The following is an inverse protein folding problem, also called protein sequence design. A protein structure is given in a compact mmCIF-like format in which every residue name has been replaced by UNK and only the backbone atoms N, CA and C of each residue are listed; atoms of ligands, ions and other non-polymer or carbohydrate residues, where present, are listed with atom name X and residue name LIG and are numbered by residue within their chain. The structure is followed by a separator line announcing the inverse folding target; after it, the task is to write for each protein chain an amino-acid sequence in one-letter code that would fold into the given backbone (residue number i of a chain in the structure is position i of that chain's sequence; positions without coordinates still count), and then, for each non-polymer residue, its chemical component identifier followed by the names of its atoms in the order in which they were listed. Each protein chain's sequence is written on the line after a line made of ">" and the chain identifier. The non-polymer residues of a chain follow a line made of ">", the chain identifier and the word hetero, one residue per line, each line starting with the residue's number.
data_IF_820314450039
#
_entry.id   IF_820314450039
#
_cell.length_a   1.000
_cell.length_b   1.000
_cell.length_c   1.000
_cell.angle_alpha   90.00
_cell.angle_beta   90.00
_cell.angle_gamma   90.00
#
_symmetry.space_group_name_H-M   'P 1'
#
loop_
_entity.id
_entity.type
_entity.pdbx_description
1 polymer ?
#
# COMPACT_ATOMS: atom_id res chain seq x y z
N UNK A 1 17.84 -0.29 31.11
CA UNK A 1 17.22 0.06 30.11
C UNK A 1 18.44 1.05 29.16
N UNK A 2 19.13 1.12 28.20
CA UNK A 2 20.09 2.02 27.97
C UNK A 2 19.47 3.28 27.79
N UNK A 3 20.00 4.59 28.46
CA UNK A 3 19.71 6.20 27.80
C UNK A 3 18.62 5.95 26.66
N UNK A 4 19.19 5.57 25.11
CA UNK A 4 18.76 5.54 24.19
C UNK A 4 16.98 4.71 24.21
N UNK A 5 17.06 3.69 24.87
CA UNK A 5 15.74 2.97 24.59
C UNK A 5 14.61 3.52 26.13
N UNK A 6 14.59 4.15 26.89
CA UNK A 6 13.95 5.30 27.25
C UNK A 6 13.16 5.82 26.27
N UNK A 7 14.13 7.40 25.62
CA UNK A 7 13.30 8.43 24.92
C UNK A 7 12.90 7.24 23.32
N UNK A 8 13.48 5.76 22.71
CA UNK A 8 12.73 5.45 21.85
C UNK A 8 11.50 4.65 22.35
N UNK A 9 11.19 4.51 23.63
CA UNK A 9 9.58 4.32 23.77
C UNK A 9 8.67 5.45 23.76
N UNK A 10 9.42 6.58 24.52
CA UNK A 10 8.37 7.77 24.59
C UNK A 10 8.23 8.00 23.43
N UNK A 11 8.83 7.95 22.28
CA UNK A 11 8.76 8.26 20.86
C UNK A 11 7.61 7.54 20.60
N UNK A 12 8.04 6.21 20.86
CA UNK A 12 6.90 5.20 19.91
C UNK A 12 5.66 5.10 21.18
N UNK A 13 5.28 5.55 22.20
CA UNK A 13 4.16 5.35 22.88
C UNK A 13 3.80 6.73 22.09
N UNK A 14 4.51 7.73 22.17
CA UNK A 14 3.29 8.99 21.46
C UNK A 14 2.63 9.07 20.67
N UNK A 15 3.86 8.55 19.64
CA UNK A 15 3.16 8.56 17.98
C UNK A 15 1.69 7.49 17.82
N UNK A 16 1.30 8.29 17.15
CA UNK A 16 1.20 9.30 16.27
C UNK A 16 0.27 10.23 17.18
N UNK A 17 0.09 10.13 18.29
CA UNK A 17 -1.21 11.52 19.20
C UNK A 17 -0.41 12.80 19.49
N UNK A 18 0.86 12.43 20.01
CA UNK A 18 1.47 13.69 20.46
C UNK A 18 2.88 14.01 19.79
N UNK A 19 2.48 14.81 18.46
CA UNK A 19 3.83 14.81 17.68
C UNK A 19 5.25 15.61 18.15
N UNK A 20 4.82 16.58 19.19
CA UNK A 20 5.47 17.45 19.65
C UNK A 20 6.54 16.52 20.65
N UNK A 21 6.03 15.90 21.63
CA UNK A 21 6.62 14.69 22.54
C UNK A 21 7.34 13.86 21.83
N UNK A 22 7.02 13.17 20.35
CA UNK A 22 7.34 12.29 19.85
C UNK A 22 8.64 12.93 19.36
N UNK A 23 9.14 14.59 18.33
CA UNK A 23 9.58 14.58 18.02
C UNK A 23 10.85 15.29 18.96
N UNK A 24 10.27 15.25 20.06
CA UNK A 24 11.71 16.07 21.33
C UNK A 24 12.02 14.42 21.49
N UNK A 25 11.56 13.87 22.34
CA UNK A 25 12.18 11.97 22.39
C UNK A 25 12.30 11.42 21.00
N UNK A 26 12.52 11.87 20.45
CA UNK A 26 13.63 11.25 18.98
C UNK A 26 14.62 11.85 18.73
N UNK A 27 15.10 13.79 19.29
CA UNK A 27 16.14 13.40 19.37
C UNK A 27 16.76 13.87 20.20
N UNK A 28 15.81 13.28 21.22
CA UNK A 28 16.91 13.01 22.50
C UNK A 28 17.29 11.41 22.36
N UNK A 29 16.88 10.46 21.39
CA UNK A 29 17.27 9.17 21.60
C UNK A 29 18.31 9.57 20.57
N UNK A 30 18.39 10.48 19.33
CA UNK A 30 19.08 10.27 18.46
C UNK A 30 20.63 10.51 18.49
N UNK A 31 20.52 11.69 19.97
CA UNK A 31 22.07 12.41 20.28
C UNK A 31 22.50 11.71 21.36
N UNK A 32 21.66 10.50 21.96
CA UNK A 32 22.67 9.28 22.16
C UNK A 32 23.08 8.22 21.13
N UNK A 33 22.41 8.03 19.87
CA UNK A 33 23.02 6.75 18.95
C UNK A 33 22.55 7.27 18.06
N UNK A 34 23.05 8.44 17.07
CA UNK A 34 22.34 9.34 15.49
C UNK A 34 22.18 7.70 14.96
N UNK A 35 22.89 6.47 14.79
CA UNK A 35 22.65 5.49 13.96
C UNK A 35 21.45 4.63 14.41
N UNK A 36 20.64 5.08 15.14
CA UNK A 36 19.43 4.12 15.36
C UNK A 36 18.41 4.21 14.37
N UNK A 37 18.23 2.98 14.19
CA UNK A 37 17.62 2.53 12.70
C UNK A 37 15.68 2.53 13.05
N UNK A 38 15.44 2.68 14.33
CA UNK A 38 13.79 2.65 14.77
C UNK A 38 13.09 3.92 14.66
N UNK A 39 14.81 4.67 15.80
CA UNK A 39 14.44 6.56 15.85
C UNK A 39 14.40 7.16 14.30
N UNK A 40 15.39 6.60 13.49
CA UNK A 40 15.35 7.32 12.07
C UNK A 40 14.37 6.84 11.36
N UNK A 41 13.46 5.57 11.05
CA UNK A 41 13.11 4.74 11.01
C UNK A 41 11.45 6.47 10.99
N UNK A 42 11.30 5.98 12.24
CA UNK A 42 10.07 6.96 13.09
C UNK A 42 9.89 8.23 12.79
N UNK A 43 11.64 9.38 12.89
CA UNK A 43 10.94 10.26 11.97
C UNK A 43 10.90 10.07 10.47
N UNK A 44 11.41 9.38 9.93
CA UNK A 44 10.68 9.28 8.33
C UNK A 44 9.34 9.13 8.24
N UNK A 45 8.97 8.77 9.31
CA UNK A 45 7.09 8.36 9.42
C UNK A 45 6.22 9.76 9.52
N UNK A 46 7.60 10.58 10.86
CA UNK A 46 6.64 11.66 11.03
C UNK A 46 6.59 12.56 9.71
N UNK A 47 7.83 12.79 9.32
CA UNK A 47 7.72 13.50 7.83
C UNK A 47 6.54 13.16 6.58
N UNK A 48 6.58 11.38 6.86
CA UNK A 48 5.62 11.28 5.72
C UNK A 48 3.84 10.95 5.49
N UNK A 49 3.59 10.96 6.67
CA UNK A 49 2.48 10.53 7.23
C UNK A 49 2.11 12.02 7.72
N UNK A 50 2.27 12.71 8.35
CA UNK A 50 2.20 13.80 9.15
C UNK A 50 2.25 15.23 8.47
N UNK A 51 3.31 15.00 7.91
CA UNK A 51 3.67 16.28 7.74
C UNK A 51 3.93 16.53 6.44
N UNK A 52 3.98 15.40 5.28
CA UNK A 52 3.54 15.37 3.74
C UNK A 52 4.98 15.27 3.18
N UNK A 53 6.04 15.24 3.94
CA UNK A 53 7.50 16.20 3.04
C UNK A 53 8.13 15.03 2.93
N UNK A 54 7.80 14.28 1.43
CA UNK A 54 8.08 12.53 1.07
C UNK A 54 9.62 12.95 1.03
N UNK A 55 9.93 13.80 0.50
CA UNK A 55 11.84 13.69 0.20
C UNK A 55 12.48 13.57 1.53
N UNK A 56 12.12 14.47 2.14
CA UNK A 56 13.01 14.34 3.53
C UNK A 56 12.70 12.99 4.44
N UNK A 57 11.27 12.39 4.29
CA UNK A 57 11.21 11.59 5.06
C UNK A 57 12.40 9.69 4.14
N UNK A 58 11.89 10.03 2.83
CA UNK A 58 13.28 9.14 2.34
C UNK A 58 14.73 9.52 2.67
N UNK A 59 15.21 10.79 2.76
CA UNK A 59 16.15 10.78 3.36
C UNK A 59 16.77 10.00 4.89
N UNK A 60 15.53 10.28 5.56
CA UNK A 60 16.00 9.39 6.79
C UNK A 60 15.64 7.98 6.56
N UNK A 61 14.48 7.13 5.28
CA UNK A 61 14.56 5.73 5.56
C UNK A 61 15.88 5.10 4.94
N UNK A 62 16.44 6.51 3.87
CA UNK A 62 17.76 6.10 3.41
C UNK A 62 18.88 5.83 4.12
N UNK A 63 19.21 6.70 5.41
CA UNK A 63 20.06 6.61 6.37
C UNK A 63 20.16 5.66 7.68
N UNK A 64 18.74 5.16 7.69
CA UNK A 64 18.44 3.79 8.33
C UNK A 64 18.96 2.89 7.85
N UNK A 65 18.42 2.24 6.48
CA UNK A 65 18.87 1.38 5.59
C UNK A 65 20.83 1.04 5.20
N UNK A 66 21.00 2.72 4.99
CA UNK A 66 22.78 2.89 5.47
C UNK A 66 23.17 1.91 6.51
N UNK A 67 22.67 1.84 7.38
CA UNK A 67 23.22 1.91 8.84
C UNK A 67 22.93 0.50 9.06
N UNK A 68 21.82 0.01 8.80
CA UNK A 68 21.72 -1.48 9.19
C UNK A 68 20.26 -1.69 7.45
N UNK A 69 21.59 -2.42 6.41
CA UNK A 69 20.21 -3.39 5.84
C UNK A 69 19.23 -4.11 6.42
N UNK A 70 19.54 -4.79 7.45
CA UNK A 70 18.44 -5.53 7.76
C UNK A 70 17.63 -5.20 8.88
N UNK A 71 17.59 -3.95 9.03
CA UNK A 71 16.53 -2.78 9.65
C UNK A 71 14.67 -3.30 9.14
N UNK A 72 14.38 -3.84 8.89
CA UNK A 72 13.32 -4.94 8.66
C UNK A 72 11.84 -3.93 9.22
N UNK A 73 12.53 -3.10 9.80
CA UNK A 73 11.05 -2.11 10.09
C UNK A 73 10.88 -1.18 9.38
N UNK A 74 11.98 -0.67 8.39
CA UNK A 74 11.77 0.71 7.41
C UNK A 74 11.27 0.08 6.59
N UNK A 75 11.05 -1.14 5.71
CA UNK A 75 10.52 -1.08 3.96
C UNK A 75 9.32 -0.95 4.20
N UNK A 76 8.64 -1.29 4.98
CA UNK A 76 7.01 -1.78 4.96
C UNK A 76 6.90 0.12 4.88
N UNK A 77 7.07 0.96 5.58
CA UNK A 77 6.65 2.56 5.56
C UNK A 77 7.65 3.08 4.23
N UNK A 78 8.82 3.08 4.50
CA UNK A 78 9.84 3.79 3.20
C UNK A 78 8.60 3.50 1.73
N UNK A 79 8.57 2.30 1.76
CA UNK A 79 7.99 1.46 0.26
C UNK A 79 6.07 2.19 0.32
N UNK A 80 5.74 2.33 1.59
CA UNK A 80 4.24 3.48 1.74
C UNK A 80 4.34 4.71 0.66
N UNK A 81 5.85 5.30 1.88
CA UNK A 81 6.40 6.88 1.28
C UNK A 81 6.34 7.18 -0.05
N UNK A 82 6.80 6.08 -0.88
CA UNK A 82 7.32 5.95 -2.13
C UNK A 82 5.74 6.15 -3.01
N UNK A 83 5.26 5.06 -2.62
CA UNK A 83 4.05 5.01 -3.28
C UNK A 83 2.76 6.23 -3.16
N UNK A 84 2.88 6.94 -1.81
CA UNK A 84 2.06 7.74 -1.69
C UNK A 84 2.50 9.25 -2.35
N UNK A 85 4.00 9.32 -2.48
CA UNK A 85 4.53 10.37 -3.54
C UNK A 85 4.80 9.88 -4.75
N UNK A 86 4.42 8.87 -5.46
CA UNK A 86 4.42 8.73 -6.54
C UNK A 86 5.68 8.17 -7.30
N UNK A 87 6.97 7.89 -6.58
CA UNK A 87 7.95 7.08 -7.05
C UNK A 87 7.70 5.80 -7.08
N UNK A 88 7.47 5.08 -8.90
CA UNK A 88 6.52 3.87 -8.21
C UNK A 88 7.88 3.02 -9.10
N UNK A 89 8.69 3.87 -10.09
CA UNK A 89 10.17 3.12 -10.09
C UNK A 89 10.74 2.95 -9.31
N UNK A 90 11.35 3.39 -8.14
CA UNK A 90 11.73 3.49 -6.98
C UNK A 90 11.24 2.45 -5.70
N UNK A 91 9.75 2.28 -6.07
CA UNK A 91 8.71 1.74 -5.04
C UNK A 91 9.41 0.06 -5.33
N UNK A 92 9.33 -0.44 -6.86
CA UNK A 92 9.46 -1.52 -7.85
C UNK A 92 10.76 -2.25 -7.18
N UNK A 93 11.64 -0.89 -7.31
CA UNK A 93 13.15 -1.76 -6.86
C UNK A 93 13.77 -2.26 -5.56
N UNK A 94 12.95 -1.25 -4.76
CA UNK A 94 13.04 -1.03 -3.09
C UNK A 94 12.26 -2.52 -2.93
N UNK A 95 11.20 -2.71 -3.02
CA UNK A 95 9.93 -4.01 -2.82
C UNK A 95 10.92 -5.13 -3.24
N UNK A 96 11.16 -5.40 -4.65
CA UNK A 96 12.15 -6.50 -4.99
C UNK A 96 13.71 -6.28 -4.29
N UNK A 97 14.14 -5.56 -3.62
CA UNK A 97 15.24 -6.34 -2.62
C UNK A 97 14.88 -6.08 -1.80
N UNK A 98 13.87 -5.77 -0.96
CA UNK A 98 13.32 -6.33 0.64
C UNK A 98 12.79 -7.54 0.49
N UNK A 99 12.32 -7.98 -0.90
CA UNK A 99 11.81 -9.35 -0.59
C UNK A 99 12.94 -10.40 -0.70
N UNK A 100 14.17 -10.07 -0.93
CA UNK A 100 15.34 -10.85 -0.94
C UNK A 100 15.77 -10.72 0.86
N UNK A 101 15.37 -10.09 1.47
CA UNK A 101 16.04 -9.82 3.25
C UNK A 101 15.44 -11.19 3.69
N UNK A 102 16.37 -11.86 4.37
CA UNK A 102 16.10 -12.37 5.43
C UNK A 102 14.98 -12.01 6.49
N UNK A 103 13.91 -12.90 7.18
CA UNK A 103 13.18 -12.19 8.28
C UNK A 103 12.15 -10.99 7.62
N UNK A 104 12.34 -10.72 6.44
CA UNK A 104 11.12 -9.26 6.11
C UNK A 104 9.63 -10.33 6.21
N UNK A 105 8.53 -9.51 6.52
CA UNK A 105 7.28 -9.60 6.77
C UNK A 105 6.90 -9.91 4.76
N UNK A 106 7.24 -11.11 4.21
CA UNK A 106 6.91 -11.00 3.12
C UNK A 106 5.65 -10.83 2.18
N UNK A 107 4.53 -11.24 3.06
CA UNK A 107 3.11 -11.08 3.31
C UNK A 107 3.06 -9.11 3.23
N UNK A 108 3.39 -8.49 4.17
CA UNK A 108 2.95 -7.00 4.06
C UNK A 108 4.01 -6.39 3.02
N UNK A 109 5.37 -7.22 2.61
CA UNK A 109 6.06 -6.23 1.65
C UNK A 109 5.04 -6.97 0.26
N UNK A 110 4.34 -7.84 0.25
CA UNK A 110 3.63 -8.35 -1.19
C UNK A 110 2.20 -7.31 -1.55
N UNK A 111 2.03 -7.40 -0.45
CA UNK A 111 0.58 -5.96 0.20
C UNK A 111 1.16 -4.37 -0.74
N UNK A 112 2.23 -3.91 -0.36
CA UNK A 112 2.31 -3.06 -0.98
C UNK A 112 2.74 -3.13 -2.64
N UNK A 113 3.02 -4.12 -3.26
CA UNK A 113 2.98 -4.82 -4.74
C UNK A 113 1.35 -4.58 -5.15
N UNK A 114 0.78 -4.89 -4.33
CA UNK A 114 -0.61 -5.13 -4.66
C UNK A 114 -1.17 -3.78 -4.49
N UNK A 115 -0.67 -3.29 -3.91
CA UNK A 115 -0.70 -1.27 -4.28
C UNK A 115 -0.56 -0.52 -5.37
N UNK A 116 0.99 -0.90 -5.38
CA UNK A 116 1.65 -0.55 -6.60
C UNK A 116 0.76 -0.90 -8.18
N UNK A 117 0.86 -2.54 -8.04
CA UNK A 117 -0.04 -2.71 -9.44
C UNK A 117 -1.66 -2.02 -9.69
N UNK A 118 -1.80 -1.75 -8.28
CA UNK A 118 -3.50 -1.16 -8.63
C UNK A 118 -3.23 0.36 -9.13
N UNK A 119 -2.18 0.95 -8.71
CA UNK A 119 -1.40 2.33 -8.93
C UNK A 119 -1.15 2.17 -10.80
N UNK A 120 -0.65 1.35 -10.43
CA UNK A 120 -0.61 1.19 -12.89
C UNK A 120 -1.04 0.72 -13.33
N UNK A 121 -2.19 0.42 -12.68
CA UNK A 121 -3.84 0.04 -13.90
C UNK A 121 -3.57 -1.23 -13.79
N UNK A 122 -2.69 -2.84 -13.20
CA UNK A 122 -2.25 -3.74 -13.41
C UNK A 122 -3.18 -4.43 -12.95
N UNK A 123 -4.33 -4.32 -12.75
CA UNK A 123 -5.58 -5.12 -11.52
C UNK A 123 -5.47 -6.63 -11.51
N UNK A 124 -5.90 -7.19 -12.87
CA UNK A 124 -5.21 -8.23 -12.29
C UNK A 124 -4.20 -9.45 -12.26
N UNK A 125 -3.05 -8.68 -12.42
CA UNK A 125 -1.70 -8.98 -11.53
C UNK A 125 -2.46 -8.60 -9.83
N UNK A 126 -2.56 -7.50 -10.09
CA UNK A 126 -2.87 -6.94 -8.27
C UNK A 126 -3.78 -8.08 -7.41
N UNK A 127 -4.91 -9.00 -8.27
CA UNK A 127 -5.67 -9.71 -7.86
C UNK A 127 -5.25 -11.10 -7.54
N UNK A 128 -3.67 -11.33 -8.29
CA UNK A 128 -3.01 -12.99 -8.48
C UNK A 128 -2.08 -12.38 -7.18
N UNK A 129 -1.41 -11.51 -7.32
CA UNK A 129 -0.98 -10.84 -5.84
C UNK A 129 -1.57 -11.16 -4.55
N UNK A 130 -2.24 -10.73 -4.67
CA UNK A 130 -3.38 -10.43 -3.34
C UNK A 130 -3.93 -11.98 -2.95
N UNK A 131 -4.15 -13.20 -3.80
CA UNK A 131 -3.88 -14.26 -3.47
C UNK A 131 -2.34 -14.82 -3.05
N UNK A 132 -1.54 -14.44 -3.86
CA UNK A 132 -0.73 -15.26 -2.95
C UNK A 132 -0.26 -14.59 -1.18
N UNK A 133 -0.29 -13.03 -1.54
CA UNK A 133 -0.69 -12.30 0.22
C UNK A 133 -1.46 -13.46 1.11
N UNK A 134 -2.65 -13.80 0.84
CA UNK A 134 -3.64 -14.66 1.70
C UNK A 134 -3.03 -16.30 2.03
N UNK A 135 -2.12 -16.71 0.99
CA UNK A 135 -1.73 -18.14 1.30
C UNK A 135 -0.59 -17.80 2.15
N UNK A 136 0.42 -16.39 2.45
CA UNK A 136 1.56 -16.20 3.10
C UNK A 136 1.23 -15.70 4.88
N UNK A 137 -0.15 -15.19 4.95
CA UNK A 137 -0.20 -14.55 5.68
C UNK A 137 -0.72 -16.10 6.67
N UNK A 138 -0.38 -16.03 8.12
CA UNK A 138 -0.83 -17.03 9.35
C UNK A 138 -1.39 -16.65 10.40
N UNK A 139 -1.40 -15.26 10.50
CA UNK A 139 -2.03 -14.94 11.20
C UNK A 139 -3.44 -14.30 10.47
N UNK A 140 -4.97 -13.84 11.36
CA UNK A 140 -5.58 -13.06 11.03
C UNK A 140 -6.08 -11.90 10.86
N UNK A 141 -4.81 -11.13 11.46
CA UNK A 141 -4.44 -9.72 11.87
C UNK A 141 -4.97 -8.77 10.46
N UNK A 142 -4.49 -9.07 9.27
CA UNK A 142 -4.73 -8.46 7.65
C UNK A 142 -6.07 -8.77 7.56
N UNK A 143 -6.53 -9.77 7.82
CA UNK A 143 -7.73 -11.04 6.62
C UNK A 143 -9.10 -9.60 6.39
N UNK A 144 -9.14 -8.77 7.16
CA UNK A 144 -10.39 -7.28 6.80
C UNK A 144 -9.98 -6.61 5.27
N UNK A 145 -8.85 -6.32 6.30
CA UNK A 145 -8.12 -5.17 5.04
C UNK A 145 -7.71 -5.88 3.32
N UNK A 146 -7.22 -7.48 3.24
CA UNK A 146 -7.59 -7.91 2.76
C UNK A 146 -8.54 -8.02 1.61
N UNK A 147 -9.79 -8.58 2.45
CA UNK A 147 -11.37 -8.22 2.34
C UNK A 147 -11.59 -7.04 1.46
N UNK A 148 -10.74 -6.13 1.55
CA UNK A 148 -11.45 -4.48 1.36
C UNK A 148 -10.84 -4.16 -0.03
N UNK A 149 -9.42 -4.63 0.03
CA UNK A 149 -9.00 -4.75 -1.24
C UNK A 149 -9.28 -5.51 -2.16
N UNK A 150 -9.40 -6.81 -2.47
CA UNK A 150 -10.25 -7.58 -2.64
C UNK A 150 -11.55 -7.12 -3.27
N UNK A 151 -12.09 -7.01 -3.19
CA UNK A 151 -13.72 -6.08 -3.54
C UNK A 151 -13.28 -4.69 -3.96
N UNK A 152 -12.04 -3.52 -3.49
CA UNK A 152 -12.05 -2.69 -4.44
C UNK A 152 -11.33 -3.01 -5.31
N UNK A 153 -10.26 -3.86 -5.63
CA UNK A 153 -9.85 -4.19 -6.86
C UNK A 153 -10.69 -5.29 -8.04
N UNK A 154 -12.20 -5.95 -7.83
CA UNK A 154 -12.80 -6.56 -8.05
C UNK A 154 -13.77 -5.20 -8.95
N UNK A 155 -13.97 -4.09 -8.50
CA UNK A 155 -14.72 -3.06 -8.31
C UNK A 155 -14.33 -2.15 -9.70
N UNK A 156 -12.97 -1.57 -9.42
CA UNK A 156 -11.82 -1.23 -10.53
C UNK A 156 -11.92 -2.14 -11.72
N UNK A 157 -11.32 -3.56 -11.94
CA UNK A 157 -11.63 -4.19 -13.25
C UNK A 157 -13.22 -4.28 -13.42
N UNK A 158 -14.37 -4.43 -13.45
CA UNK A 158 -15.31 -3.97 -13.74
C UNK A 158 -15.50 -2.74 -14.57
N UNK A 159 -15.34 -1.49 -13.90
CA UNK A 159 -15.25 -0.09 -14.46
C UNK A 159 -14.18 -0.28 -15.87
N UNK A 160 -13.17 -1.03 -16.03
CA UNK A 160 -11.83 -1.05 -16.64
C UNK A 160 -12.50 -2.27 -18.08
N UNK A 161 -13.72 -3.00 -17.60
CA UNK A 161 -13.98 -3.75 -18.89
C UNK A 161 -14.77 -2.94 -19.82
N UNK A 162 -14.32 -3.28 -21.02
CA UNK A 162 -15.16 -2.46 -22.37
C UNK A 162 -16.41 -2.84 -21.92
N UNK A 163 -17.35 -1.44 -21.96
CA UNK A 163 -18.87 -1.40 -21.90
C UNK A 163 -19.17 -2.32 -23.51
N UNK A 164 -19.80 -3.09 -23.06
CA UNK A 164 -20.60 -4.34 -24.75
C UNK A 164 -21.47 -3.14 -24.97
N UNK A 165 -21.36 -2.75 -26.05
CA UNK A 165 -22.27 -2.22 -27.19
C UNK A 165 -23.22 -2.93 -26.77
N UNK A 166 -24.43 -2.46 -26.62
CA UNK A 166 -25.92 -2.78 -26.53
C UNK A 166 -25.82 -3.28 -27.39
N UNK A 167 -26.76 -4.58 -27.88
CA UNK A 167 -27.27 -5.25 -28.58
C UNK A 167 -28.55 -4.58 -29.13
N UNK A 168 -28.25 -3.66 -30.12
CA UNK A 168 -29.33 -3.34 -30.61
C UNK A 168 -30.83 -4.28 -31.46
N UNK A 169 -31.48 -4.58 -30.49
CA UNK A 169 -32.80 -5.11 -30.71
C UNK A 169 -33.55 -4.96 -32.07
N UNK A 170 -32.77 -4.90 -33.38
CA UNK A 170 -33.14 -4.32 -34.28
C UNK A 170 -33.95 -5.97 -35.26
N UNK A 171 -35.47 -5.65 -35.42
CA UNK A 171 -36.22 -6.57 -36.14
C UNK A 171 -36.99 -7.75 -36.22
N UNK A 172 -38.35 -7.49 -35.66
CA UNK A 172 -39.13 -8.44 -35.74
C UNK A 172 -40.36 -7.85 -36.53
N UNK A 173 -40.45 -7.67 -37.82
CA UNK A 173 -41.19 -7.15 -38.86
C UNK A 173 -42.02 -8.04 -39.25
N UNK A 174 -43.55 -7.49 -39.73
CA UNK A 174 -44.44 -8.33 -40.20
C UNK A 174 -44.72 -10.22 -39.76
N UNK A 175 -46.19 -9.88 -39.17
CA UNK A 175 -47.34 -10.66 -39.37
C UNK A 175 -48.70 -10.37 -38.64
N UNK A 176 -49.21 -9.69 -39.64
CA UNK A 176 -50.42 -9.54 -39.26
C UNK A 176 -51.22 -8.81 -40.75
N UNK A 177 -51.58 -8.44 -41.63
CA UNK A 177 -52.11 -8.29 -42.69
C UNK A 177 -53.20 -9.55 -43.24
N UNK A 178 -53.89 -10.14 -42.62
CA UNK A 178 -54.98 -10.54 -43.51
C UNK A 178 -55.89 -11.13 -42.85
N UNK A 179 -57.16 -10.29 -42.38
CA UNK A 179 -58.74 -10.76 -42.69
C UNK A 179 -59.73 -9.70 -41.59
N UNK A 180 -59.92 -8.72 -42.10
CA UNK A 180 -61.20 -8.00 -42.61
C UNK A 180 -61.87 -7.66 -43.55
N UNK A 181 -62.20 -8.10 -44.82
CA UNK A 181 -63.04 -7.78 -46.16
C UNK A 181 -64.55 -8.52 -45.87
N UNK A 182 -65.35 -8.87 -45.52
CA UNK A 182 -66.74 -8.64 -45.87
C UNK A 182 -67.94 -8.59 -44.56
N UNK A 183 -68.30 -7.55 -44.31
CA UNK A 183 -69.95 -7.64 -43.85
C UNK A 183 -70.12 -5.92 -44.02
N UNK A 184 -70.58 -5.88 -45.52
CA UNK A 184 -72.01 -5.50 -45.53
C UNK A 184 -72.62 -5.76 -46.77
#
# INVERSE_FOLDING_TARGET
>A
MKSIDKYLFQALDNYPYSLEETVESLDYALSYDAKNTMALCLYGRVYSEQLLRYEEAKGYFEQAIAVDIHALEVYPHYIQTLLVNEDFEEAEKLITFALTIKGINKAEVLLKTVLLLERKGEIKKALKTLKEVKLLSFTNDNSYEMEEIEKRLKAKKELLAPKKKAKNKKGNDSKSKKKESKKK
#
